data_IF_127939432964
#
_entry.id   IF_127939432964
#
_cell.length_a   1.000
_cell.length_b   1.000
_cell.length_c   1.000
_cell.angle_alpha   90.00
_cell.angle_beta   90.00
_cell.angle_gamma   90.00
#
_symmetry.space_group_name_H-M   'P 1'
#
loop_
_entity.id
_entity.type
_entity.pdbx_description
1 polymer ?
#
# COMPACT_ATOMS: atom_id res chain seq x y z
N UNK A 1 -8.80 -0.36 1.33
CA UNK A 1 -7.96 0.49 0.13
C UNK A 1 -6.76 0.56 -0.36
N UNK A 2 -6.72 0.07 -1.68
CA UNK A 2 -5.42 0.24 -2.19
C UNK A 2 -4.91 -1.50 -3.01
N UNK A 3 -4.45 -2.02 -3.23
CA UNK A 3 -3.84 -3.56 -3.91
C UNK A 3 -5.08 -3.95 -4.02
N UNK A 4 -5.13 -4.71 -5.06
CA UNK A 4 -6.64 -5.88 -5.26
C UNK A 4 -6.25 -6.97 -3.29
N UNK A 5 -5.32 -7.25 -2.85
CA UNK A 5 -5.04 -8.01 -1.88
C UNK A 5 -3.65 -7.52 -1.36
N UNK A 6 -3.78 -8.10 -0.26
CA UNK A 6 -2.39 -8.48 0.39
C UNK A 6 -1.83 -9.59 0.61
N UNK A 7 -0.36 -9.71 0.72
CA UNK A 7 0.46 -11.20 0.00
C UNK A 7 -0.30 -12.40 0.43
N UNK A 8 -1.28 -12.47 1.19
CA UNK A 8 -1.72 -14.12 1.35
C UNK A 8 -1.04 -15.00 2.50
N UNK A 9 -0.08 -14.46 2.90
CA UNK A 9 0.43 -15.75 4.28
C UNK A 9 -0.36 -15.37 5.32
N UNK A 10 -0.84 -16.85 5.57
CA UNK A 10 -1.44 -17.08 6.91
C UNK A 10 -0.78 -18.06 7.84
N UNK A 11 0.43 -17.95 7.90
CA UNK A 11 1.38 -19.20 8.72
C UNK A 11 2.44 -18.28 9.49
N UNK A 12 2.91 -18.95 10.32
CA UNK A 12 3.60 -18.10 11.68
C UNK A 12 4.72 -19.17 11.42
N UNK A 13 6.21 -19.09 11.13
CA UNK A 13 7.32 -19.48 10.71
C UNK A 13 8.08 -19.50 12.50
N UNK A 14 8.96 -20.58 12.32
CA UNK A 14 9.81 -20.55 13.37
C UNK A 14 11.33 -21.10 12.92
N UNK A 15 12.15 -20.22 13.16
CA UNK A 15 13.47 -20.54 12.46
C UNK A 15 14.12 -21.86 13.80
N UNK A 16 14.30 -22.97 13.93
CA UNK A 16 14.99 -24.29 14.44
C UNK A 16 16.33 -24.57 14.07
N UNK A 17 17.00 -24.90 15.12
CA UNK A 17 18.56 -25.26 15.01
C UNK A 17 18.58 -26.59 14.62
N UNK A 18 18.42 -27.18 14.07
CA UNK A 18 19.20 -28.21 14.12
C UNK A 18 20.33 -28.87 14.87
N UNK A 19 21.23 -28.28 15.05
CA UNK A 19 22.28 -28.96 16.32
C UNK A 19 21.99 -28.92 17.07
N UNK A 20 20.60 -28.11 17.91
CA UNK A 20 20.04 -28.04 19.31
C UNK A 20 19.29 -29.99 19.09
N UNK A 21 19.12 -29.94 17.90
CA UNK A 21 17.83 -31.33 18.07
C UNK A 21 18.93 -32.81 17.76
N UNK A 22 20.25 -32.38 17.44
CA UNK A 22 21.34 -33.17 16.84
C UNK A 22 22.21 -33.90 18.38
N UNK A 23 21.97 -34.34 19.68
CA UNK A 23 22.50 -34.08 20.89
C UNK A 23 23.99 -34.73 20.45
N UNK A 24 24.20 -35.86 19.30
CA UNK A 24 25.39 -36.72 19.13
C UNK A 24 26.05 -36.36 18.17
N UNK A 25 25.83 -34.66 17.22
CA UNK A 25 26.48 -34.51 16.24
C UNK A 25 27.84 -33.46 16.91
N UNK A 26 28.99 -33.84 15.91
CA UNK A 26 30.02 -32.96 16.68
C UNK A 26 30.32 -32.38 16.13
N UNK A 27 30.49 -31.16 15.32
CA UNK A 27 29.78 -30.42 14.72
C UNK A 27 28.48 -29.57 14.86
N UNK A 28 27.76 -29.32 15.91
CA UNK A 28 26.23 -29.18 15.96
C UNK A 28 26.23 -27.34 15.53
N UNK A 29 26.93 -26.68 15.77
CA UNK A 29 27.18 -25.04 15.11
C UNK A 29 27.55 -25.10 13.44
N UNK A 30 27.23 -26.11 12.84
CA UNK A 30 27.33 -26.64 11.10
C UNK A 30 26.21 -27.27 11.08
N UNK A 31 25.27 -27.72 11.51
CA UNK A 31 23.84 -28.23 11.40
C UNK A 31 23.21 -27.27 10.51
N UNK A 32 23.48 -26.67 10.50
CA UNK A 32 22.33 -25.02 10.24
C UNK A 32 21.10 -24.77 10.87
N UNK A 33 19.91 -24.20 9.99
CA UNK A 33 19.11 -23.91 10.51
C UNK A 33 17.87 -24.48 10.18
N UNK A 34 16.67 -24.91 9.97
CA UNK A 34 15.15 -25.70 9.30
C UNK A 34 14.20 -24.36 10.11
N UNK A 35 13.31 -23.62 8.88
CA UNK A 35 12.68 -22.94 9.21
C UNK A 35 10.81 -23.46 9.06
N UNK A 36 10.59 -23.58 10.01
CA UNK A 36 9.35 -24.77 10.22
C UNK A 36 8.11 -24.02 10.44
N UNK A 37 6.73 -24.31 9.76
CA UNK A 37 5.69 -23.92 9.84
C UNK A 37 5.24 -24.31 11.30
N UNK A 38 4.53 -23.49 12.12
CA UNK A 38 3.96 -24.05 13.17
C UNK A 38 2.23 -24.05 13.70
N UNK A 39 2.23 -22.88 12.93
CA UNK A 39 0.76 -22.45 13.07
C UNK A 39 0.40 -21.77 11.77
N UNK A 40 -0.96 -21.87 11.61
CA UNK A 40 -1.84 -20.53 11.02
C UNK A 40 -2.61 -19.93 11.84
N UNK A 41 -3.13 -18.69 11.49
CA UNK A 41 -3.59 -17.74 12.45
C UNK A 41 -4.60 -17.03 11.21
N UNK A 42 -5.93 -17.11 11.76
CA UNK A 42 -7.61 -16.37 11.19
C UNK A 42 -8.00 -15.13 12.04
N UNK A 43 -8.15 -14.70 10.71
CA UNK A 43 -8.99 -13.05 11.45
C UNK A 43 -10.65 -13.30 12.24
N UNK A 44 -10.85 -11.90 13.01
CA UNK A 44 -12.48 -12.63 13.89
C UNK A 44 -13.59 -13.21 12.81
N UNK A 45 -13.50 -13.15 11.72
CA UNK A 45 -14.57 -13.54 10.67
C UNK A 45 -14.34 -14.94 10.88
N UNK A 46 -13.25 -15.69 10.99
CA UNK A 46 -12.62 -17.29 10.97
C UNK A 46 -11.85 -17.07 9.73
N UNK A 47 -12.13 -16.27 8.75
CA UNK A 47 -10.61 -16.58 7.54
C UNK A 47 -9.74 -16.65 7.93
N UNK A 48 -8.89 -17.36 7.04
CA UNK A 48 -7.59 -17.79 7.52
C UNK A 48 -7.22 -16.26 6.18
N UNK A 49 -5.91 -15.65 6.00
CA UNK A 49 -5.11 -14.65 4.99
C UNK A 49 -4.45 -15.96 3.90
N UNK A 50 -4.56 -17.19 4.08
CA UNK A 50 -3.59 -17.84 3.44
C UNK A 50 -4.25 -17.80 1.95
N UNK A 51 -3.24 -17.95 0.87
CA UNK A 51 -3.44 -17.52 -0.63
C UNK A 51 -4.49 -16.42 -0.80
N UNK A 52 -4.98 -16.01 -0.20
CA UNK A 52 -6.34 -15.31 -0.46
C UNK A 52 -5.86 -13.50 -0.25
N UNK A 53 -5.05 -13.21 0.92
CA UNK A 53 -4.53 -12.13 1.85
C UNK A 53 -5.92 -11.23 2.05
N UNK A 54 -6.12 -10.48 2.42
CA UNK A 54 -7.03 -9.25 2.91
C UNK A 54 -7.49 -8.53 1.65
N UNK A 55 -8.80 -8.83 1.08
CA UNK A 55 -8.83 -8.34 0.06
C UNK A 55 -9.29 -6.84 0.34
N UNK A 56 -9.03 -6.16 -0.36
CA UNK A 56 -9.43 -4.11 -0.71
C UNK A 56 -10.85 -4.34 -0.87
N UNK A 57 -11.85 -3.46 -0.63
CA UNK A 57 -13.12 -3.18 -0.49
C UNK A 57 -13.15 -1.96 -1.46
N UNK A 58 -12.17 -0.77 -1.61
CA UNK A 58 -11.52 -0.62 -2.99
C UNK A 58 -10.67 -0.53 -3.64
N UNK A 59 -10.67 -1.19 -4.36
CA UNK A 59 -9.13 -1.37 -5.39
C UNK A 59 -8.98 -0.10 -5.97
N UNK A 60 -7.60 0.16 -5.78
CA UNK A 60 -6.43 1.30 -6.25
C UNK A 60 -5.58 0.75 -7.72
N UNK A 61 -5.32 1.16 -8.72
CA UNK A 61 -4.82 0.50 -9.92
C UNK A 61 -3.20 0.22 -9.23
N UNK A 62 -2.34 -0.78 -9.05
CA UNK A 62 -1.73 -1.23 -8.59
C UNK A 62 -0.32 -1.69 -9.54
N UNK A 63 0.72 -1.24 -9.82
CA UNK A 63 1.55 -2.01 -10.62
C UNK A 63 2.09 -3.81 -10.21
N UNK A 64 1.79 -3.73 -9.18
CA UNK A 64 2.03 -5.31 -8.18
C UNK A 64 0.50 -6.22 -8.73
N UNK A 65 -0.58 -5.68 -9.15
CA UNK A 65 -1.89 -6.18 -9.63
C UNK A 65 -1.85 -6.96 -10.86
N UNK A 66 -0.25 -6.94 -11.46
CA UNK A 66 -0.09 -7.18 -12.72
C UNK A 66 1.03 -8.43 -12.90
N UNK A 67 1.45 -8.78 -11.48
CA UNK A 67 3.07 -9.39 -11.05
C UNK A 67 2.05 -10.95 -10.45
N UNK A 68 2.92 -11.17 -10.66
CA UNK A 68 2.76 -13.38 -9.73
C UNK A 68 3.58 -13.07 -8.57
N UNK A 69 2.80 -12.20 -7.68
CA UNK A 69 3.45 -11.90 -6.52
C UNK A 69 2.39 -12.13 -5.48
N UNK A 70 2.51 -13.18 -4.22
CA UNK A 70 1.85 -13.73 -3.59
C UNK A 70 1.76 -14.86 -2.91
N UNK A 71 1.56 -15.38 -1.92
CA UNK A 71 1.45 -16.80 -1.25
C UNK A 71 0.84 -18.05 -2.49
N UNK A 72 -0.04 -17.42 -3.28
CA UNK A 72 -0.71 -18.51 -4.40
C UNK A 72 0.15 -18.97 -5.36
N UNK A 73 1.35 -18.28 -5.59
CA UNK A 73 2.05 -18.03 -6.59
C UNK A 73 3.32 -19.07 -5.95
N UNK A 74 3.73 -19.71 -4.82
CA UNK A 74 4.46 -20.11 -4.28
C UNK A 74 4.50 -21.75 -4.07
N UNK A 75 5.48 -22.37 -4.56
CA UNK A 75 6.02 -23.62 -4.80
C UNK A 75 5.08 -24.14 -3.12
N UNK A 76 5.01 -25.40 -2.68
CA UNK A 76 4.50 -26.05 -2.12
C UNK A 76 3.77 -25.31 -0.82
N UNK A 77 2.89 -24.69 -1.26
CA UNK A 77 2.04 -23.39 -0.46
C UNK A 77 0.83 -24.69 0.49
N UNK A 78 0.55 -23.89 1.63
CA UNK A 78 -0.44 -24.42 2.00
C UNK A 78 -2.12 -24.31 1.54
N UNK A 79 -2.92 -25.22 1.78
CA UNK A 79 -4.04 -24.96 1.17
C UNK A 79 -4.92 -23.63 2.19
N UNK A 80 -5.71 -22.61 1.57
CA UNK A 80 -6.96 -21.90 2.50
C UNK A 80 -7.71 -22.90 3.32
N UNK A 81 -8.11 -22.46 4.07
CA UNK A 81 -8.91 -22.54 5.48
C UNK A 81 -10.01 -21.59 6.15
N UNK A 82 -10.67 -22.29 6.47
CA UNK A 82 -11.51 -21.61 7.96
C UNK A 82 -11.89 -22.26 8.94
N UNK A 83 -12.01 -21.29 9.94
CA UNK A 83 -12.48 -21.61 11.92
C UNK A 83 -14.10 -20.89 11.55
N UNK A 84 -14.33 -21.65 13.16
CA UNK A 84 -15.40 -20.55 13.34
C UNK A 84 -15.18 -19.07 13.64
N UNK A 85 -16.49 -18.25 13.29
CA UNK A 85 -15.78 -16.63 13.44
C UNK A 85 -15.95 -16.62 14.99
N UNK A 86 -15.37 -15.60 15.79
CA UNK A 86 -14.80 -15.21 16.93
C UNK A 86 -16.37 -15.04 17.25
N UNK A 87 -16.68 -14.90 18.76
CA UNK A 87 -18.64 -15.14 18.92
C UNK A 87 -18.63 -14.01 19.71
N UNK A 88 -17.70 -12.84 20.11
CA UNK A 88 -17.81 -11.53 19.79
C UNK A 88 -17.71 -10.60 18.90
N UNK A 89 -17.42 -11.01 17.45
CA UNK A 89 -17.11 -10.60 16.19
C UNK A 89 -18.55 -10.00 15.62
N UNK A 90 -19.00 -8.60 15.02
CA UNK A 90 -19.95 -8.38 14.75
C UNK A 90 -19.33 -7.60 13.38
N UNK A 91 -19.78 -7.76 11.66
CA UNK A 91 -19.44 -7.23 11.14
C UNK A 91 -19.90 -5.86 10.84
N UNK A 92 -19.06 -4.72 10.59
CA UNK A 92 -19.36 -3.23 10.64
C UNK A 92 -20.77 -3.50 9.62
N UNK A 93 -22.10 -2.78 10.00
CA UNK A 93 -22.85 -2.76 9.24
C UNK A 93 -22.72 -1.45 7.89
N UNK A 94 -22.25 -0.70 8.68
CA UNK A 94 -21.52 0.70 7.91
C UNK A 94 -21.07 0.63 6.26
N UNK A 95 -20.48 -1.28 6.39
CA UNK A 95 -19.78 -1.25 4.92
C UNK A 95 -20.66 -1.28 4.05
N UNK A 96 -21.95 -1.86 4.23
CA UNK A 96 -23.05 -2.31 3.04
C UNK A 96 -23.83 -1.02 2.94
N UNK A 97 -23.85 -0.05 3.88
CA UNK A 97 -24.19 1.11 3.88
C UNK A 97 -24.00 2.01 2.71
N UNK A 98 -22.30 2.38 2.85
CA UNK A 98 -21.63 3.55 2.50
C UNK A 98 -20.54 2.90 1.35
N UNK A 99 -20.06 1.57 0.72
CA UNK A 99 -19.31 1.52 0.06
C UNK A 99 -19.48 1.58 -1.55
N UNK A 100 -21.21 1.29 -1.47
CA UNK A 100 -21.14 1.20 -3.10
C UNK A 100 -20.82 2.77 -3.43
N UNK A 101 -21.11 3.78 -2.67
CA UNK A 101 -21.23 5.48 -2.65
C UNK A 101 -19.62 5.39 -3.09
N UNK A 102 -18.95 4.96 -2.14
CA UNK A 102 -17.66 5.44 -1.55
C UNK A 102 -16.77 4.78 -2.73
N UNK A 103 -17.12 3.89 -3.55
CA UNK A 103 -16.35 2.90 -4.76
C UNK A 103 -16.80 3.49 -6.06
N UNK A 104 -18.26 4.53 -6.01
CA UNK A 104 -18.21 5.09 -7.03
C UNK A 104 -17.79 7.04 -7.01
N UNK A 105 -17.53 7.59 -6.37
CA UNK A 105 -16.71 8.73 -6.17
C UNK A 105 -15.43 8.40 -6.51
N UNK A 106 -14.96 7.47 -5.55
CA UNK A 106 -13.25 6.61 -6.24
C UNK A 106 -13.52 6.84 -7.54
N UNK A 107 -14.04 5.98 -8.18
CA UNK A 107 -14.27 5.50 -9.42
C UNK A 107 -14.15 6.95 -10.35
N UNK A 108 -14.76 7.87 -10.10
CA UNK A 108 -14.90 9.44 -10.80
C UNK A 108 -13.35 9.22 -10.44
N UNK A 109 -12.98 9.79 -9.51
CA UNK A 109 -11.76 10.73 -9.01
C UNK A 109 -10.39 9.92 -9.64
N UNK A 110 -10.03 8.47 -9.65
CA UNK A 110 -9.34 7.68 -10.44
C UNK A 110 -9.21 7.30 -11.59
N UNK A 111 -10.25 8.08 -12.52
CA UNK A 111 -10.76 8.30 -13.96
C UNK A 111 -10.27 9.43 -14.34
N UNK A 112 -10.21 10.23 -13.47
CA UNK A 112 -9.60 11.91 -13.80
C UNK A 112 -8.37 12.46 -13.10
N UNK A 113 -7.91 11.21 -12.23
CA UNK A 113 -6.79 11.78 -12.16
C UNK A 113 -5.48 11.09 -13.17
N UNK A 114 -4.55 12.09 -13.03
CA UNK A 114 -3.92 12.03 -14.40
C UNK A 114 -2.33 11.20 -14.01
N UNK A 115 -2.12 11.19 -12.57
CA UNK A 115 -1.11 9.85 -12.32
C UNK A 115 -1.56 8.75 -11.84
N UNK A 116 -3.05 8.19 -11.71
CA UNK A 116 -3.58 7.24 -11.88
C UNK A 116 -3.63 6.44 -13.57
N UNK A 117 -4.17 7.76 -14.28
CA UNK A 117 -3.46 7.21 -15.73
C UNK A 117 -2.13 6.70 -16.36
N UNK A 118 -1.48 7.13 -15.44
CA UNK A 118 0.10 6.76 -15.72
C UNK A 118 0.69 5.47 -15.33
N UNK A 119 0.17 5.55 -14.04
CA UNK A 119 -0.33 3.90 -13.57
C UNK A 119 -0.57 2.74 -14.39
N UNK A 120 -2.33 3.58 -14.84
CA UNK A 120 -2.69 1.98 -15.91
C UNK A 120 -1.57 1.83 -16.88
N UNK A 121 -1.26 2.55 -17.69
CA UNK A 121 -0.58 3.19 -18.90
C UNK A 121 0.69 1.87 -18.67
N UNK A 122 1.29 1.92 -17.57
CA UNK A 122 2.60 1.63 -16.92
C UNK A 122 2.32 -0.06 -16.70
N UNK A 123 1.13 -0.50 -16.07
CA UNK A 123 0.30 -1.79 -15.73
C UNK A 123 0.41 -2.23 -16.98
N UNK A 124 -0.64 -1.64 -18.36
CA UNK A 124 -0.32 -2.68 -19.50
C UNK A 124 0.85 -3.08 -19.89
N UNK A 125 1.99 -1.64 -20.30
CA UNK A 125 3.18 -2.11 -20.81
C UNK A 125 3.88 -2.87 -20.27
N UNK A 126 3.73 -3.52 -18.45
CA UNK A 126 4.20 -4.49 -17.50
C UNK A 126 4.02 -5.64 -17.83
N UNK A 127 2.34 -5.78 -18.05
CA UNK A 127 1.33 -7.03 -18.54
C UNK A 127 1.71 -7.20 -19.91
N UNK A 128 2.33 -6.79 -20.97
CA UNK A 128 2.21 -6.93 -22.25
C UNK A 128 3.97 -7.71 -22.37
N UNK A 129 4.62 -6.80 -21.87
CA UNK A 129 5.87 -7.42 -21.68
C UNK A 129 6.28 -8.80 -20.72
N UNK A 130 5.22 -9.12 -19.76
CA UNK A 130 5.31 -10.53 -18.70
C UNK A 130 4.61 -11.49 -19.54
N UNK A 131 3.77 -11.22 -20.38
CA UNK A 131 3.28 -12.09 -21.49
C UNK A 131 4.12 -12.70 -22.78
N UNK A 132 4.74 -11.64 -23.58
CA UNK A 132 6.01 -11.61 -24.26
C UNK A 132 7.06 -12.39 -23.83
N UNK A 133 7.66 -12.30 -22.53
CA UNK A 133 8.55 -12.50 -21.78
C UNK A 133 10.06 -13.50 -22.41
N UNK A 134 9.82 -12.32 -22.65
CA UNK A 134 11.15 -11.73 -23.63
C UNK A 134 12.04 -10.14 -23.71
N UNK A 135 13.23 -10.47 -23.36
CA UNK A 135 14.10 -9.41 -23.74
C UNK A 135 14.88 -9.20 -24.73
N UNK A 136 15.37 -8.36 -25.39
CA UNK A 136 16.61 -8.42 -26.34
C UNK A 136 18.03 -8.27 -25.46
N UNK A 137 18.69 -9.00 -26.44
CA UNK A 137 20.44 -9.16 -26.05
C UNK A 137 21.08 -8.15 -26.28
N UNK A 138 20.64 -7.24 -27.26
CA UNK A 138 21.15 -6.67 -28.54
C UNK A 138 21.40 -5.09 -27.75
N UNK A 139 22.67 -4.58 -27.63
CA UNK A 139 22.83 -3.27 -26.45
C UNK A 139 22.23 -2.41 -27.40
N UNK A 140 21.93 -2.39 -28.42
CA UNK A 140 21.38 -1.04 -29.12
C UNK A 140 20.11 -0.84 -29.03
N UNK A 141 19.37 -1.84 -29.02
CA UNK A 141 17.76 -1.87 -28.70
C UNK A 141 17.66 -2.08 -27.24
N UNK A 142 18.30 -2.16 -26.47
CA UNK A 142 18.24 -2.27 -25.12
C UNK A 142 18.82 -0.53 -24.62
N UNK A 143 20.02 0.24 -24.92
CA UNK A 143 20.26 1.21 -25.24
C UNK A 143 19.35 2.60 -25.77
N UNK A 144 18.05 2.25 -26.74
CA UNK A 144 17.41 2.65 -27.21
C UNK A 144 15.66 2.36 -25.64
N UNK A 145 15.64 1.31 -25.88
CA UNK A 145 14.44 1.27 -24.71
C UNK A 145 14.60 2.14 -23.12
N UNK A 146 15.97 2.18 -23.31
CA UNK A 146 16.50 3.09 -21.88
C UNK A 146 16.27 4.43 -21.99
N UNK A 147 16.40 5.03 -23.00
CA UNK A 147 16.45 6.34 -23.83
C UNK A 147 14.76 6.32 -23.56
N UNK A 148 13.95 5.39 -24.12
CA UNK A 148 12.64 6.29 -24.44
C UNK A 148 12.25 5.65 -23.29
N UNK A 149 12.05 5.45 -22.04
CA UNK A 149 12.00 5.48 -20.90
C UNK A 149 12.18 6.74 -19.88
N UNK A 150 13.76 7.13 -20.20
CA UNK A 150 13.73 7.89 -19.53
C UNK A 150 13.67 9.38 -20.13
N UNK A 151 12.98 9.15 -21.56
CA UNK A 151 12.28 10.77 -21.85
C UNK A 151 10.48 10.68 -21.69
N UNK A 152 9.90 9.62 -21.43
CA UNK A 152 8.78 9.18 -20.64
C UNK A 152 8.43 9.92 -19.13
N UNK A 153 10.22 9.31 -18.60
CA UNK A 153 9.82 10.00 -17.01
C UNK A 153 9.78 11.33 -16.79
N UNK A 154 11.19 11.91 -18.00
CA UNK A 154 10.98 13.30 -17.61
C UNK A 154 9.92 14.08 -18.26
N UNK A 155 9.09 14.12 -19.39
CA UNK A 155 8.25 14.29 -19.71
C UNK A 155 6.90 14.38 -18.57
N UNK A 156 6.31 12.91 -18.05
CA UNK A 156 5.86 12.75 -17.07
C UNK A 156 6.19 13.65 -15.71
N UNK A 157 7.08 13.68 -14.85
CA UNK A 157 7.67 14.39 -14.17
C UNK A 157 7.91 15.87 -14.00
N UNK A 158 7.81 16.31 -15.67
CA UNK A 158 7.84 17.95 -15.73
C UNK A 158 6.13 18.25 -15.81
N UNK A 159 5.43 17.37 -16.17
CA UNK A 159 4.13 18.20 -16.42
C UNK A 159 3.59 17.78 -14.66
N UNK A 160 3.66 16.92 -14.19
CA UNK A 160 3.97 16.68 -12.76
C UNK A 160 4.10 17.84 -12.15
N UNK A 161 5.74 18.39 -12.08
CA UNK A 161 5.78 19.60 -11.28
C UNK A 161 4.59 21.12 -11.16
N UNK A 162 4.63 20.99 -12.41
CA UNK A 162 4.02 22.28 -12.68
C UNK A 162 2.32 21.42 -12.24
N UNK A 163 1.70 20.86 -12.43
CA UNK A 163 0.36 20.40 -11.55
C UNK A 163 -0.05 20.60 -9.93
N UNK A 164 1.44 19.92 -9.60
CA UNK A 164 1.44 19.78 -8.04
C UNK A 164 2.01 21.23 -7.60
N UNK A 165 2.60 22.22 -8.14
CA UNK A 165 2.51 23.44 -7.42
C UNK A 165 1.45 24.10 -7.14
N UNK A 166 0.17 24.00 -8.06
CA UNK A 166 -1.46 23.81 -7.86
C UNK A 166 -2.09 23.11 -6.74
N UNK A 167 -1.98 22.14 -6.65
CA UNK A 167 -2.13 21.43 -5.80
C UNK A 167 -1.85 21.66 -4.54
N UNK A 168 -0.21 21.56 -4.14
CA UNK A 168 0.28 22.06 -3.28
C UNK A 168 -0.33 23.64 -2.45
N UNK A 169 -0.57 24.45 -3.52
CA UNK A 169 -1.00 25.77 -2.71
C UNK A 169 -2.59 25.98 -2.12
N UNK A 170 -3.40 24.83 -3.10
CA UNK A 170 -4.50 24.43 -2.38
C UNK A 170 -4.65 23.27 -1.43
N UNK A 171 -3.44 23.04 -0.99
CA UNK A 171 -3.34 22.05 0.26
C UNK A 171 -3.15 22.66 1.46
N UNK A 172 -2.11 23.61 1.32
CA UNK A 172 -1.94 24.33 2.50
C UNK A 172 -2.83 25.47 2.22
N UNK A 173 -3.67 25.73 1.92
CA UNK A 173 -5.12 26.41 2.25
C UNK A 173 -6.09 25.33 2.85
N UNK A 174 -6.39 24.25 2.58
CA UNK A 174 -7.33 23.48 3.29
C UNK A 174 -7.37 22.30 4.20
N UNK A 175 -5.86 22.27 4.11
CA UNK A 175 -5.31 20.74 5.38
C UNK A 175 -4.22 21.51 6.41
N UNK A 176 -4.36 20.68 7.76
CA UNK A 176 -3.28 21.25 8.77
C UNK A 176 -2.70 19.83 8.73
N UNK A 177 -1.16 19.55 8.88
CA UNK A 177 -0.69 18.41 9.17
C UNK A 177 -0.28 18.65 10.78
N UNK A 178 -0.41 17.62 11.46
CA UNK A 178 -0.33 17.09 12.86
C UNK A 178 1.83 16.37 12.51
N UNK A 179 2.46 16.39 13.78
CA UNK A 179 3.08 15.41 13.67
C UNK A 179 2.80 14.79 15.27
N UNK A 180 2.47 13.49 15.43
CA UNK A 180 2.38 13.00 16.96
C UNK A 180 3.79 12.01 17.10
N UNK A 181 4.11 11.92 18.15
CA UNK A 181 5.11 10.78 18.21
C UNK A 181 4.21 9.87 19.83
N UNK A 182 4.69 9.01 19.95
CA UNK A 182 4.23 8.26 20.90
C UNK A 182 5.16 8.87 22.34
N UNK A 183 6.05 9.61 22.29
CA UNK A 183 6.07 10.40 23.73
C UNK A 183 5.02 11.45 23.87
N UNK A 184 4.92 11.97 22.41
CA UNK A 184 3.91 13.33 22.14
C UNK A 184 2.38 12.72 23.37
N UNK A 185 2.00 11.58 22.57
CA UNK A 185 1.00 10.84 23.34
C UNK A 185 0.83 10.40 25.02
N UNK A 186 2.09 10.07 25.21
CA UNK A 186 2.20 9.49 26.68
C UNK A 186 2.45 10.91 27.61
N UNK A 187 3.15 12.12 27.06
CA UNK A 187 3.20 13.01 27.33
C UNK A 187 1.63 13.85 27.95
N UNK A 188 0.49 13.69 26.75
CA UNK A 188 -0.75 14.66 26.44
C UNK A 188 -0.14 15.76 26.11
N UNK A 189 0.79 15.89 25.53
CA UNK A 189 1.45 17.13 24.75
C UNK A 189 0.17 17.78 23.49
N UNK A 190 0.10 19.15 23.70
CA UNK A 190 -0.85 19.60 22.52
C UNK A 190 -0.56 19.28 21.10
N UNK A 191 -1.41 18.98 20.33
CA UNK A 191 -1.21 18.71 18.73
C UNK A 191 -0.38 19.86 17.88
N UNK A 192 1.12 20.09 17.70
CA UNK A 192 1.57 21.12 17.18
C UNK A 192 1.11 20.61 15.40
N UNK A 193 0.70 21.75 14.84
CA UNK A 193 0.37 21.95 13.38
C UNK A 193 2.36 22.29 12.88
N UNK A 194 2.32 21.29 11.89
CA UNK A 194 3.75 22.16 11.01
C UNK A 194 3.61 22.22 9.67
N UNK A 195 4.51 22.56 9.20
CA UNK A 195 4.50 22.44 7.51
C UNK A 195 5.99 21.05 6.95
N UNK A 196 4.91 20.73 5.96
CA UNK A 196 5.57 19.21 5.89
C UNK A 196 6.46 20.07 4.73
N UNK A 197 6.82 20.69 4.10
CA UNK A 197 7.67 21.56 3.07
C UNK A 197 9.24 21.67 3.82
N UNK A 198 8.99 22.08 5.04
CA UNK A 198 10.24 22.25 5.63
C UNK A 198 10.50 20.72 6.34
N UNK A 199 10.26 20.08 6.30
CA UNK A 199 10.81 18.33 6.73
C UNK A 199 10.78 17.45 5.40
N UNK A 200 10.15 18.16 4.26
CA UNK A 200 10.59 16.85 3.08
C UNK A 200 11.79 17.09 2.62
N UNK A 201 11.94 18.55 2.90
CA UNK A 201 13.80 18.99 2.34
C UNK A 201 14.78 17.90 3.14
N UNK A 202 14.31 17.38 4.48
CA UNK A 202 15.28 16.88 5.14
C UNK A 202 15.15 15.21 5.05
N UNK A 203 13.96 14.80 4.24
CA UNK A 203 14.00 13.48 4.22
C UNK A 203 13.93 13.04 2.65
N UNK A 204 14.50 14.58 1.60
CA UNK A 204 15.05 14.19 0.16
C UNK A 204 16.31 13.18 0.41
N UNK A 205 16.50 12.16 -0.05
CA UNK A 205 17.50 11.62 -0.12
C UNK A 205 18.56 12.67 -0.84
N UNK A 206 19.66 12.77 -0.19
CA UNK A 206 20.55 13.38 -0.60
C UNK A 206 21.47 12.06 -1.97
N UNK A 207 21.00 12.13 -3.28
CA UNK A 207 21.31 11.18 -4.01
C UNK A 207 23.22 10.93 -3.14
N UNK A 208 23.64 10.03 -2.90
CA UNK A 208 24.93 10.06 -2.18
C UNK A 208 26.23 9.52 -3.36
N UNK A 209 25.56 9.93 -4.40
CA UNK A 209 26.60 9.64 -5.53
C UNK A 209 26.08 10.67 -6.84
N UNK A 210 27.28 11.16 -7.55
CA UNK A 210 26.33 12.26 -8.56
C UNK A 210 26.10 11.51 -9.74
N UNK A 211 26.25 9.98 -9.54
CA UNK A 211 25.53 9.03 -10.69
C UNK A 211 24.84 8.90 -10.50
N UNK A 212 24.25 8.36 -9.37
CA UNK A 212 22.51 8.09 -9.14
C UNK A 212 21.78 8.83 -10.07
N UNK A 213 20.60 8.35 -10.38
CA UNK A 213 19.33 8.93 -11.18
C UNK A 213 18.64 9.20 -10.17
N UNK A 214 18.66 10.98 -10.22
CA UNK A 214 17.84 11.92 -9.49
C UNK A 214 16.72 11.27 -9.35
N UNK A 215 16.00 11.00 -8.27
CA UNK A 215 14.20 10.49 -8.58
C UNK A 215 13.72 11.96 -8.22
N UNK A 216 13.58 12.16 -9.67
CA UNK A 216 12.78 13.66 -10.28
C UNK A 216 11.40 13.53 -9.99
N UNK A 217 11.19 12.46 -9.49
CA UNK A 217 9.28 12.12 -9.21
C UNK A 217 8.98 13.46 -7.95
N UNK A 218 8.33 14.08 -8.86
CA UNK A 218 7.40 15.26 -7.58
C UNK A 218 7.25 14.49 -6.40
N UNK A 219 7.40 15.00 -5.70
CA UNK A 219 6.60 14.60 -4.30
C UNK A 219 5.52 15.61 -3.61
N UNK A 220 4.51 14.66 -3.17
CA UNK A 220 3.05 15.36 -3.18
C UNK A 220 3.57 16.11 -1.43
N UNK A 221 3.05 17.34 -0.94
CA UNK A 221 3.26 17.94 -0.12
C UNK A 221 2.97 16.69 1.14
N UNK A 222 3.40 16.72 2.12
CA UNK A 222 3.73 15.85 3.18
C UNK A 222 4.13 14.48 2.33
N UNK A 223 5.14 13.91 1.58
CA UNK A 223 5.47 12.94 1.12
C UNK A 223 3.91 12.17 1.09
N UNK A 224 3.09 12.70 0.90
CA UNK A 224 2.06 11.41 0.01
C UNK A 224 2.05 11.28 -1.12
N UNK A 225 2.05 10.11 -1.76
CA UNK A 225 1.96 9.46 -2.70
C UNK A 225 0.07 9.94 -3.29
N UNK A 226 0.04 9.54 -4.70
CA UNK A 226 -1.57 9.36 -5.57
C UNK A 226 -2.91 8.19 -4.77
N UNK A 227 -1.78 7.10 -4.07
CA UNK A 227 -2.67 6.18 -3.50
C UNK A 227 -3.32 6.55 -2.05
N UNK A 228 -2.12 7.15 -1.30
CA UNK A 228 -2.70 7.77 0.70
C UNK A 228 -3.57 8.84 -0.05
N UNK A 229 -3.22 9.95 -1.11
CA UNK A 229 -4.21 10.75 -1.15
C UNK A 229 -5.86 10.56 -1.78
N UNK A 230 -5.90 9.29 -2.23
CA UNK A 230 -6.88 8.63 -2.45
C UNK A 230 -7.63 8.39 -1.47
N UNK A 231 -6.79 7.27 -0.83
CA UNK A 231 -7.34 7.04 0.51
C UNK A 231 -8.01 7.72 1.82
N UNK A 232 -7.39 8.91 1.90
CA UNK A 232 -7.25 10.06 2.63
C UNK A 232 -8.64 10.94 2.19
N UNK A 233 -9.28 10.85 0.54
CA UNK A 233 -10.27 11.35 0.04
C UNK A 233 -11.55 10.15 0.50
N UNK A 234 -10.98 8.68 0.24
CA UNK A 234 -12.35 7.90 0.63
C UNK A 234 -12.41 7.84 2.12
N UNK A 235 -11.57 8.13 2.98
CA UNK A 235 -11.88 8.59 4.34
C UNK A 235 -12.54 9.81 5.42
N UNK A 236 -12.40 11.17 4.46
CA UNK A 236 -13.20 11.96 4.04
C UNK A 236 -14.55 12.00 4.16
N UNK A 237 -15.03 11.38 2.68
CA UNK A 237 -16.24 10.79 2.30
C UNK A 237 -16.96 9.96 3.16
N UNK A 238 -16.74 9.47 3.56
CA UNK A 238 -16.98 7.97 4.66
C UNK A 238 -16.87 8.96 5.90
N UNK A 239 -16.70 10.14 6.76
CA UNK A 239 -16.57 10.89 7.73
C UNK A 239 -17.69 11.74 7.30
N UNK A 240 -17.95 12.57 6.40
CA UNK A 240 -18.77 13.02 5.98
C UNK A 240 -20.46 12.56 5.73
N UNK A 241 -20.20 11.44 5.29
CA UNK A 241 -21.60 10.52 5.25
C UNK A 241 -21.85 9.97 6.11
N UNK A 242 -20.66 9.55 7.09
CA UNK A 242 -21.26 8.95 8.36
C UNK A 242 -21.72 10.05 9.37
N UNK A 243 -21.87 11.37 9.35
CA UNK A 243 -22.07 12.63 10.03
C UNK A 243 -23.15 12.77 9.63
N UNK A 244 -23.68 13.06 7.94
CA UNK A 244 -24.59 12.92 7.58
C UNK A 244 -25.83 11.98 7.81
N UNK A 245 -25.54 10.46 8.19
CA UNK A 245 -26.63 9.54 8.35
C UNK A 245 -27.06 9.75 9.27
N UNK A 246 -25.75 9.95 10.52
CA UNK A 246 -25.96 10.23 12.17
C UNK A 246 -27.01 11.76 12.25
N UNK A 247 -26.84 12.51 11.61
CA UNK A 247 -28.08 13.94 11.72
C UNK A 247 -29.15 13.35 11.03
N UNK A 248 -29.16 12.41 9.83
CA UNK A 248 -30.68 11.82 9.73
C UNK A 248 -31.24 10.87 10.17
N UNK A 249 -30.85 10.14 11.77
CA UNK A 249 -31.06 9.48 12.44
C UNK A 249 -31.05 8.03 12.38
N UNK A 250 -30.41 7.84 10.72
CA UNK A 250 -30.19 6.28 10.24
C UNK A 250 -29.15 5.67 10.54
N UNK A 251 -28.01 5.86 11.53
CA UNK A 251 -27.02 5.59 12.33
C UNK A 251 -27.47 6.14 14.46
N UNK A 252 -27.15 4.88 14.60
CA UNK A 252 -26.97 5.28 15.91
C UNK A 252 -26.04 6.15 16.42
N UNK A 253 -25.96 7.40 17.53
CA UNK A 253 -25.40 7.81 17.97
C UNK A 253 -24.52 6.78 18.67
N UNK A 254 -23.24 6.47 18.44
CA UNK A 254 -22.38 5.73 18.92
C UNK A 254 -22.10 6.87 20.68
N UNK A 255 -22.81 5.67 21.92
CA UNK A 255 -22.65 6.24 23.03
C UNK A 255 -20.76 6.49 23.33
N UNK A 256 -20.79 7.47 23.12
CA UNK A 256 -19.14 8.12 23.70
C UNK A 256 -18.49 7.35 24.84
N UNK A 257 -17.66 6.13 24.27
CA UNK A 257 -16.88 5.34 25.31
C UNK A 257 -15.69 6.12 26.34
#
# INVERSE_FOLDING_TARGET
VGDSSSFGKGTVQQLMDVGRMMPFFARRDRAGTVKVTLQKFYRPSGDSTQLQGVKSDIVLPSLLDGLEIGEAFLENKLEFDKIRQAIDFEPLERKDLFLPRLQELSATRIKDNKDMSYTQEDIAEMKKRTEENKDSLNKAVRDKEIADADVKRHARNKERLERFAAISKQDKETMKFYKVSLTDVNEKKPLVAYDPSVEDEKYMRKAKDETADLDDTPKWPSGMDVVKREGLSILTDLTLMTESAKAAGVLKKTAER
#
